data_IF_054287287246
#
_entry.id   IF_054287287246
#
_cell.length_a   1.000
_cell.length_b   1.000
_cell.length_c   1.000
_cell.angle_alpha   90.00
_cell.angle_beta   90.00
_cell.angle_gamma   90.00
#
_symmetry.space_group_name_H-M   'P 1'
#
loop_
_entity.id
_entity.type
_entity.pdbx_description
1 polymer ?
#
# COMPACT_ATOMS: atom_id res chain seq x y z
N UNK A 1 2.02 19.01 -0.47
CA UNK A 1 1.62 19.59 0.86
C UNK A 1 2.57 18.77 1.69
N UNK A 2 3.19 19.58 2.72
CA UNK A 2 4.14 18.74 3.91
C UNK A 2 3.45 17.75 4.87
N UNK A 3 2.38 18.04 5.13
CA UNK A 3 1.26 17.50 6.20
C UNK A 3 0.21 16.91 5.45
N UNK A 4 -0.23 16.55 4.08
CA UNK A 4 -0.87 15.82 3.59
C UNK A 4 -1.71 14.75 4.06
N UNK A 5 -0.55 13.90 4.72
CA UNK A 5 -0.62 12.74 5.62
C UNK A 5 -0.88 12.75 6.67
N UNK A 6 -1.16 13.51 7.72
CA UNK A 6 -1.68 14.30 9.14
C UNK A 6 -1.90 15.88 9.06
N UNK A 7 -3.03 16.34 7.90
CA UNK A 7 -3.87 17.66 8.54
C UNK A 7 -3.82 18.04 9.94
N UNK A 8 -4.42 17.14 10.82
CA UNK A 8 -4.42 17.40 12.27
C UNK A 8 -3.41 17.60 13.12
N UNK A 9 -2.04 17.06 12.53
CA UNK A 9 -1.28 16.70 13.32
C UNK A 9 -1.24 15.45 14.43
N UNK A 10 -2.03 14.52 14.44
CA UNK A 10 -2.54 14.15 15.49
C UNK A 10 -2.10 12.21 15.19
N UNK A 11 -1.36 11.83 13.98
CA UNK A 11 -1.32 10.93 13.79
C UNK A 11 0.02 10.69 13.65
N UNK A 12 0.65 9.39 14.32
CA UNK A 12 1.49 8.79 14.09
C UNK A 12 2.46 8.64 12.98
N UNK A 13 3.16 8.70 11.92
CA UNK A 13 4.23 8.23 10.91
C UNK A 13 3.91 6.91 10.98
N UNK A 14 4.28 6.05 12.09
CA UNK A 14 3.86 4.41 11.64
C UNK A 14 2.73 4.21 12.58
N UNK A 15 1.73 3.46 11.90
CA UNK A 15 0.52 3.35 12.28
C UNK A 15 0.36 1.67 13.41
N UNK A 16 -0.13 2.30 14.73
CA UNK A 16 -0.81 1.13 15.26
C UNK A 16 -2.01 0.76 15.20
N UNK A 17 -2.91 1.51 14.64
CA UNK A 17 -4.02 1.11 14.51
C UNK A 17 -4.70 0.43 13.62
N UNK A 18 -5.63 -0.58 13.52
CA UNK A 18 -6.19 -1.51 12.61
C UNK A 18 -6.84 -0.49 11.83
N UNK A 19 -6.77 -1.01 10.92
CA UNK A 19 -7.64 -0.54 9.37
C UNK A 19 -8.49 -1.60 8.60
N UNK A 20 -9.58 -1.53 8.00
CA UNK A 20 -10.50 -2.25 7.42
C UNK A 20 -9.70 -2.77 6.22
N UNK A 21 -10.37 -3.97 5.61
CA UNK A 21 -9.66 -3.79 4.00
C UNK A 21 -10.78 -3.86 3.51
N UNK A 22 -12.22 -3.11 3.90
CA UNK A 22 -13.37 -3.42 3.36
C UNK A 22 -14.04 -4.94 3.79
N UNK A 23 -13.64 -5.83 3.94
CA UNK A 23 -14.05 -6.97 4.08
C UNK A 23 -14.59 -7.16 5.71
N UNK A 24 -13.59 -7.16 6.37
CA UNK A 24 -13.26 -7.09 7.92
C UNK A 24 -13.24 -5.62 8.82
N UNK A 25 -14.83 -5.58 9.65
CA UNK A 25 -14.20 -4.47 10.88
C UNK A 25 -12.80 -4.43 11.62
N UNK A 26 -12.19 -3.35 11.64
CA UNK A 26 -11.14 -3.25 12.48
C UNK A 26 -11.22 -3.33 13.87
N UNK A 27 -10.03 -4.07 14.45
CA UNK A 27 -10.61 -5.07 15.66
C UNK A 27 -9.62 -4.16 16.54
N UNK A 28 -10.46 -4.09 18.02
CA UNK A 28 -9.99 -3.07 18.83
C UNK A 28 -8.44 -3.46 19.36
N UNK A 29 -7.95 -2.26 19.78
CA UNK A 29 -6.33 -2.30 20.36
C UNK A 29 -6.23 -2.67 21.21
N UNK A 30 -5.72 -3.77 21.51
CA UNK A 30 -5.30 -4.08 22.68
C UNK A 30 -4.64 -3.17 23.99
N UNK A 31 -4.54 -3.17 25.17
CA UNK A 31 -3.85 -1.70 25.82
C UNK A 31 -2.34 -2.25 25.78
N UNK A 32 -1.75 -2.77 25.34
CA UNK A 32 0.15 -2.81 25.03
C UNK A 32 -0.16 -1.69 23.51
N UNK A 33 -0.71 -1.74 22.54
CA UNK A 33 -0.86 -0.90 21.46
C UNK A 33 -1.20 0.25 21.91
N UNK A 34 -2.17 0.74 22.48
CA UNK A 34 -2.51 2.25 22.84
C UNK A 34 -1.45 2.75 24.07
N UNK A 35 -0.50 1.86 24.58
CA UNK A 35 0.15 1.78 25.33
C UNK A 35 1.93 2.62 24.71
N UNK A 36 2.05 1.49 23.79
CA UNK A 36 3.11 2.33 22.20
C UNK A 36 2.39 3.79 21.90
N UNK A 37 1.51 3.65 21.37
CA UNK A 37 0.82 4.77 20.63
C UNK A 37 0.93 5.99 21.59
N UNK A 38 0.73 5.83 23.10
CA UNK A 38 0.67 6.82 24.19
C UNK A 38 2.40 7.58 24.30
N UNK A 39 3.40 6.68 24.47
CA UNK A 39 5.10 6.53 24.36
C UNK A 39 5.34 7.46 23.17
N UNK A 40 5.09 7.40 22.13
CA UNK A 40 5.25 7.41 20.84
C UNK A 40 4.65 8.99 20.79
N UNK A 41 3.80 9.33 20.93
CA UNK A 41 3.06 10.70 21.07
C UNK A 41 4.32 11.44 22.67
N UNK A 42 4.44 10.91 23.16
CA UNK A 42 4.96 11.47 24.71
C UNK A 42 6.60 11.77 23.99
N UNK A 43 7.34 10.81 23.45
CA UNK A 43 8.94 10.49 22.72
C UNK A 43 8.56 12.10 21.78
N UNK A 44 7.40 11.84 20.77
CA UNK A 44 7.12 13.01 20.18
C UNK A 44 7.79 14.61 20.66
N UNK A 45 6.41 14.70 21.43
CA UNK A 45 6.38 15.98 22.36
C UNK A 45 7.72 16.25 22.88
N UNK A 46 8.58 15.48 23.52
CA UNK A 46 9.37 15.35 24.36
C UNK A 46 11.03 16.06 23.29
N UNK A 47 11.09 15.34 22.16
CA UNK A 47 12.13 15.40 21.46
C UNK A 47 11.89 16.93 20.73
N UNK A 48 10.59 16.98 19.82
CA UNK A 48 10.89 17.92 19.15
C UNK A 48 10.58 19.55 20.00
N UNK A 49 10.20 19.36 21.96
CA UNK A 49 10.75 21.00 22.22
C UNK A 49 12.48 20.48 22.45
N UNK A 50 12.86 19.61 22.63
CA UNK A 50 14.51 19.28 22.95
C UNK A 50 15.42 19.52 21.75
N UNK A 51 14.78 19.74 20.21
CA UNK A 51 15.07 19.77 18.63
C UNK A 51 14.98 21.45 18.30
N UNK A 52 14.23 21.87 19.32
CA UNK A 52 13.82 23.18 19.31
C UNK A 52 12.59 23.23 17.68
N UNK A 53 11.83 22.32 17.45
CA UNK A 53 11.06 22.09 16.18
C UNK A 53 9.57 21.58 17.09
N UNK A 54 8.72 22.15 15.78
CA UNK A 54 7.58 22.28 16.11
C UNK A 54 6.97 20.51 15.82
N UNK A 55 5.81 20.33 16.79
CA UNK A 55 5.55 18.51 17.04
C UNK A 55 5.56 18.04 15.54
N UNK A 56 4.34 18.60 14.72
CA UNK A 56 4.20 18.44 13.39
C UNK A 56 5.10 17.98 12.69
N UNK A 57 5.86 18.95 12.55
CA UNK A 57 7.45 18.87 11.51
C UNK A 57 8.53 17.89 12.48
N UNK A 58 8.45 17.33 13.64
CA UNK A 58 8.73 16.04 14.08
C UNK A 58 8.23 15.03 13.65
N UNK A 59 6.93 14.94 13.66
CA UNK A 59 6.05 13.54 13.63
C UNK A 59 6.76 13.06 11.98
N UNK A 60 6.23 13.95 10.95
CA UNK A 60 6.57 13.83 9.54
C UNK A 60 8.47 13.75 9.47
N UNK A 61 9.28 13.68 9.95
CA UNK A 61 10.63 13.36 9.78
C UNK A 61 10.82 11.87 10.57
N UNK A 62 12.46 11.58 9.79
CA UNK A 62 12.94 9.85 10.13
C UNK A 62 13.13 9.92 11.82
N UNK A 63 13.47 11.25 12.72
CA UNK A 63 13.35 11.23 13.95
C UNK A 63 11.92 10.92 14.55
N UNK A 64 10.80 11.40 13.74
CA UNK A 64 9.60 10.98 14.26
C UNK A 64 9.46 9.52 14.23
N UNK A 65 9.58 8.92 12.83
CA UNK A 65 9.63 7.40 12.59
C UNK A 65 10.15 6.46 13.46
N UNK A 66 11.37 7.08 13.87
CA UNK A 66 12.24 6.25 14.86
C UNK A 66 11.97 6.67 16.42
N UNK A 67 11.00 7.42 16.85
CA UNK A 67 10.48 7.63 17.71
C UNK A 67 9.34 6.57 18.36
N UNK A 68 8.85 6.44 17.62
CA UNK A 68 7.36 5.73 16.54
C UNK A 68 7.86 4.18 17.56
N UNK A 69 8.91 3.81 16.48
CA UNK A 69 9.54 2.15 16.54
C UNK A 69 10.13 1.63 18.15
N UNK A 70 10.99 2.88 18.55
CA UNK A 70 11.45 3.03 19.95
C UNK A 70 10.22 2.84 21.24
N UNK A 71 9.59 3.26 21.24
CA UNK A 71 8.17 3.26 22.10
C UNK A 71 7.53 2.40 21.69
N UNK A 72 7.85 1.78 20.70
CA UNK A 72 6.85 0.24 20.56
C UNK A 72 8.04 -1.10 21.00
N UNK A 73 9.05 -0.66 20.58
CA UNK A 73 10.27 -1.36 21.46
C UNK A 73 9.86 -1.57 23.21
N UNK A 74 9.63 -0.13 23.48
CA UNK A 74 9.76 0.18 25.33
C UNK A 74 8.38 -0.64 25.44
N UNK A 75 7.06 -0.64 25.10
CA UNK A 75 5.84 -0.81 25.45
C UNK A 75 5.79 -2.55 25.04
N UNK A 76 6.42 -2.80 24.41
CA UNK A 76 6.00 -4.43 24.34
C UNK A 76 7.22 -5.09 25.39
N UNK A 77 8.40 -4.88 25.51
CA UNK A 77 9.36 -5.38 26.48
C UNK A 77 8.73 -5.13 27.51
N UNK A 78 7.93 -4.19 27.76
CA UNK A 78 7.24 -4.25 29.23
C UNK A 78 6.26 -5.17 29.32
N UNK A 79 5.68 -5.61 28.19
CA UNK A 79 4.33 -6.26 28.43
C UNK A 79 5.13 -7.76 28.58
N UNK A 80 5.77 -8.26 28.64
CA UNK A 80 6.16 -9.82 28.66
C UNK A 80 7.15 -10.77 27.34
N UNK A 81 6.23 -10.12 26.05
CA UNK A 81 7.46 -11.19 24.92
C UNK A 81 8.68 -9.79 24.58
N UNK A 82 9.98 -10.68 24.83
CA UNK A 82 10.87 -10.66 24.20
C UNK A 82 11.68 -11.19 22.88
N UNK A 83 11.07 -11.76 21.96
CA UNK A 83 10.85 -12.36 20.81
C UNK A 83 11.55 -11.40 19.67
N UNK A 84 10.90 -10.44 19.57
CA UNK A 84 11.81 -9.20 18.66
C UNK A 84 11.78 -7.92 18.91
N UNK A 85 12.60 -6.74 18.32
CA UNK A 85 12.65 -5.37 18.54
C UNK A 85 12.94 -4.85 17.35
N UNK A 86 12.76 -3.22 17.12
CA UNK A 86 13.40 -2.65 16.24
C UNK A 86 14.66 -2.34 16.57
N UNK A 87 15.31 -2.41 15.25
CA UNK A 87 16.70 -2.36 15.64
C UNK A 87 17.17 -0.81 15.48
N UNK A 88 16.86 -0.20 15.81
CA UNK A 88 17.35 1.54 16.14
C UNK A 88 18.08 1.92 17.30
N UNK A 89 18.73 2.71 16.77
CA UNK A 89 19.48 3.69 17.82
C UNK A 89 18.53 4.36 18.63
N UNK A 90 18.97 4.63 20.36
CA UNK A 90 17.84 5.54 20.83
C UNK A 90 18.30 7.05 20.62
N UNK A 91 19.61 7.29 19.94
CA UNK A 91 20.00 9.04 19.86
C UNK A 91 19.35 9.21 18.37
N UNK A 92 19.11 7.99 17.88
CA UNK A 92 18.64 8.49 16.43
C UNK A 92 17.13 9.14 16.82
N UNK A 93 16.31 9.13 17.57
CA UNK A 93 15.32 10.13 17.99
C UNK A 93 15.67 11.59 17.87
N UNK A 94 16.99 11.61 17.87
CA UNK A 94 17.56 13.44 18.05
C UNK A 94 18.17 13.77 17.06
N UNK A 95 18.83 12.82 16.80
CA UNK A 95 19.79 13.03 15.26
C UNK A 95 19.11 12.63 14.21
N UNK A 96 19.15 13.33 13.25
CA UNK A 96 18.10 13.25 11.82
C UNK A 96 19.16 12.67 10.79
N UNK A 97 20.39 12.93 10.63
CA UNK A 97 21.59 11.83 9.74
C UNK A 97 21.35 10.91 10.46
N UNK A 98 21.53 10.13 11.85
CA UNK A 98 21.79 8.82 12.28
C UNK A 98 19.85 8.33 11.88
N UNK A 99 18.74 9.15 12.07
CA UNK A 99 17.19 8.92 11.96
C UNK A 99 17.87 8.15 10.39
N UNK A 100 17.75 9.33 9.95
CA UNK A 100 17.90 8.75 8.17
C UNK A 100 18.42 7.07 7.65
N UNK A 101 19.77 7.46 8.03
CA UNK A 101 20.26 5.83 7.83
C UNK A 101 19.57 5.02 8.73
N UNK A 102 19.02 4.96 9.50
CA UNK A 102 17.99 4.24 10.34
C UNK A 102 16.85 3.74 9.39
N UNK A 103 16.03 4.47 8.50
CA UNK A 103 14.81 4.26 8.25
C UNK A 103 14.75 5.06 6.84
N UNK A 104 15.68 5.58 6.33
CA UNK A 104 16.06 5.95 4.43
C UNK A 104 16.73 5.27 3.60
N UNK A 105 16.02 3.73 4.05
CA UNK A 105 16.91 2.57 2.94
C UNK A 105 16.95 2.33 1.92
N UNK A 106 17.45 1.76 1.32
CA UNK A 106 17.35 0.86 -0.02
C UNK A 106 17.19 -0.61 -0.46
N UNK A 107 16.28 -1.01 0.98
CA UNK A 107 16.28 -2.33 0.67
C UNK A 107 15.28 -2.98 -0.33
N UNK A 108 15.63 -4.01 -1.29
CA UNK A 108 14.58 -4.31 -2.33
C UNK A 108 13.40 -4.97 -1.99
N UNK A 109 12.64 -4.18 -2.54
CA UNK A 109 11.00 -4.48 -1.77
C UNK A 109 10.31 -4.86 -3.17
N UNK A 110 9.91 -6.16 -2.74
CA UNK A 110 9.44 -7.23 -4.36
C UNK A 110 7.66 -7.26 -3.44
N UNK A 111 6.63 -6.50 -4.27
CA UNK A 111 5.64 -6.64 -3.72
C UNK A 111 5.22 -7.84 -4.72
N UNK A 112 4.79 -8.54 -4.08
CA UNK A 112 4.22 -10.23 -4.60
C UNK A 112 2.63 -10.12 -4.74
N UNK A 113 1.92 -9.37 -4.88
CA UNK A 113 0.50 -9.37 -5.20
C UNK A 113 0.01 -7.77 -5.26
N UNK A 114 0.24 -7.43 -6.58
CA UNK A 114 -0.96 -6.17 -6.93
C UNK A 114 -1.90 -6.08 -7.76
N UNK A 115 -3.06 -5.36 -7.58
CA UNK A 115 -4.17 -5.40 -9.00
C UNK A 115 -4.41 -3.90 -8.83
N UNK A 116 -5.24 -4.17 -10.41
CA UNK A 116 -5.71 -2.68 -10.49
C UNK A 116 -7.15 -3.52 -11.46
N UNK A 117 -8.24 -2.91 -11.85
CA UNK A 117 -9.08 -3.02 -12.82
C UNK A 117 -9.20 -2.04 -14.13
N UNK A 118 -9.62 -2.93 -14.92
CA UNK A 118 -9.76 -1.58 -16.33
C UNK A 118 -11.39 -0.75 -16.60
N UNK A 119 -10.99 0.23 -16.49
CA UNK A 119 -12.70 1.20 -16.21
C UNK A 119 -13.08 1.27 -17.33
N UNK A 120 -12.56 0.94 -18.28
CA UNK A 120 -13.11 0.61 -19.47
C UNK A 120 -13.25 -0.85 -20.01
N UNK A 121 -13.30 -1.71 -19.26
CA UNK A 121 -13.24 -3.57 -19.61
C UNK A 121 -14.66 -3.86 -19.65
N UNK A 122 -14.45 -4.88 -20.63
CA UNK A 122 -15.95 -5.80 -21.37
C UNK A 122 -16.74 -6.22 -19.80
N UNK A 123 -16.15 -6.47 -18.27
CA UNK A 123 -16.72 -6.61 -17.08
C UNK A 123 -18.13 -5.79 -16.77
N UNK A 124 -17.53 -4.57 -17.03
CA UNK A 124 -18.98 -3.60 -16.80
C UNK A 124 -19.56 -3.64 -17.27
N UNK A 125 -19.72 -4.16 -18.75
CA UNK A 125 -20.98 -4.61 -19.56
C UNK A 125 -22.29 -5.06 -18.90
N UNK A 126 -21.80 -6.04 -18.33
CA UNK A 126 -22.68 -7.09 -17.48
C UNK A 126 -22.91 -6.46 -16.06
N UNK A 127 -22.77 -5.48 -15.43
CA UNK A 127 -22.91 -4.78 -14.32
C UNK A 127 -24.70 -4.67 -14.52
N UNK A 128 -25.38 -4.80 -13.80
CA UNK A 128 -26.72 -4.13 -13.18
C UNK A 128 -26.71 -2.48 -13.49
N UNK A 129 -28.08 -2.33 -13.75
CA UNK A 129 -27.76 -0.91 -14.56
C UNK A 129 -28.03 -0.03 -13.09
N UNK A 130 -26.98 1.26 -12.55
CA UNK A 130 -26.61 1.36 -11.31
C UNK A 130 -25.67 1.26 -10.30
N UNK A 131 -25.20 -0.29 -10.71
CA UNK A 131 -24.14 -0.60 -9.93
C UNK A 131 -22.89 0.09 -10.07
N UNK A 132 -22.33 0.43 -8.58
CA UNK A 132 -21.13 1.06 -8.49
C UNK A 132 -19.75 -0.10 -8.05
N UNK A 133 -19.33 -0.88 -8.89
CA UNK A 133 -18.63 -1.57 -8.60
C UNK A 133 -17.18 -0.60 -7.86
N UNK A 134 -16.87 -1.48 -7.19
CA UNK A 134 -15.16 -1.14 -6.34
C UNK A 134 -15.60 0.19 -5.52
N UNK A 135 -16.54 0.57 -5.58
CA UNK A 135 -17.12 2.24 -5.01
C UNK A 135 -15.93 2.17 -3.65
N UNK A 136 -16.04 1.39 -2.97
CA UNK A 136 -15.27 1.38 -1.16
C UNK A 136 -14.31 1.94 -1.18
N UNK A 137 -13.21 0.89 -2.72
CA UNK A 137 -11.68 1.58 -2.76
C UNK A 137 -11.61 2.88 -3.38
N UNK A 138 -12.60 3.24 -3.74
CA UNK A 138 -12.32 4.49 -4.28
C UNK A 138 -13.35 6.15 -3.32
N UNK A 139 -13.35 5.52 -2.69
CA UNK A 139 -14.40 6.49 -1.37
C UNK A 139 -13.05 7.32 -0.58
N UNK A 140 -11.74 7.31 -0.94
CA UNK A 140 -10.67 8.05 -0.52
C UNK A 140 -10.51 9.70 -1.26
N UNK A 141 -10.88 10.76 -0.43
CA UNK A 141 -10.43 11.91 -1.01
C UNK A 141 -9.09 12.20 -2.73
N UNK A 142 -8.28 11.25 -1.85
CA UNK A 142 -7.18 10.89 -3.60
C UNK A 142 -7.93 10.58 -4.99
N UNK A 143 -9.32 10.01 -4.92
CA UNK A 143 -9.92 9.52 -6.04
C UNK A 143 -10.33 10.74 -6.57
N UNK A 144 -10.99 11.93 -6.19
CA UNK A 144 -11.87 12.78 -6.21
C UNK A 144 -11.55 13.39 -7.67
N UNK A 145 -9.99 13.61 -8.15
CA UNK A 145 -9.21 14.37 -9.32
C UNK A 145 -10.18 13.34 -10.39
N UNK A 146 -10.34 11.55 -10.26
CA UNK A 146 -10.12 11.32 -10.92
C UNK A 146 -12.08 10.96 -11.16
N UNK A 147 -13.01 11.52 -10.84
CA UNK A 147 -14.14 11.62 -10.81
C UNK A 147 -14.37 12.93 -12.32
N UNK A 148 -15.16 12.22 -13.29
CA UNK A 148 -16.03 12.78 -14.10
C UNK A 148 -17.25 12.63 -14.87
N UNK A 149 -17.47 13.16 -15.83
CA UNK A 149 -19.36 13.02 -16.17
C UNK A 149 -19.54 11.98 -16.03
N UNK A 150 -19.27 10.59 -16.24
CA UNK A 150 -19.44 9.43 -16.19
C UNK A 150 -19.74 8.66 -15.35
N UNK A 151 -20.59 7.86 -15.03
CA UNK A 151 -20.84 7.26 -13.51
C UNK A 151 -19.81 6.44 -13.35
N UNK A 152 -19.03 5.88 -14.02
CA UNK A 152 -18.08 5.15 -13.68
C UNK A 152 -16.63 5.61 -13.75
N UNK A 153 -16.07 7.12 -13.83
CA UNK A 153 -15.50 7.66 -14.37
C UNK A 153 -14.47 7.21 -12.73
N UNK A 154 -14.91 7.12 -11.37
CA UNK A 154 -13.86 7.58 -10.54
C UNK A 154 -13.43 6.09 -10.63
N UNK A 155 -13.67 4.78 -11.25
CA UNK A 155 -12.41 3.24 -11.44
C UNK A 155 -11.14 3.73 -12.10
N UNK A 156 -10.90 5.18 -12.79
CA UNK A 156 -9.72 5.58 -12.91
C UNK A 156 -9.08 5.75 -11.81
N UNK A 157 -8.84 6.04 -10.98
CA UNK A 157 -8.47 5.90 -9.38
C UNK A 157 -7.74 4.69 -9.01
N UNK A 158 -8.43 3.85 -9.50
CA UNK A 158 -8.13 2.10 -9.62
C UNK A 158 -7.76 1.03 -10.81
N UNK A 159 -7.19 2.49 -11.91
CA UNK A 159 -6.80 1.79 -13.36
C UNK A 159 -5.52 1.74 -13.66
N UNK A 160 -5.61 1.70 -14.52
CA UNK A 160 -3.62 1.12 -15.19
C UNK A 160 -3.03 2.36 -14.86
N UNK A 161 -3.19 3.22 -15.19
CA UNK A 161 -2.36 4.70 -15.04
C UNK A 161 -2.55 4.93 -13.68
N UNK A 162 -3.12 5.01 -12.92
CA UNK A 162 -2.68 5.46 -11.57
C UNK A 162 -2.35 4.32 -10.64
N UNK A 163 -2.12 2.65 -10.91
CA UNK A 163 -1.79 1.93 -10.47
C UNK A 163 -0.05 1.73 -11.01
N UNK A 164 0.29 1.98 -11.87
CA UNK A 164 1.71 2.53 -12.48
C UNK A 164 2.01 3.59 -12.14
N UNK A 165 1.80 4.31 -11.52
CA UNK A 165 1.95 5.89 -10.96
C UNK A 165 2.38 5.58 -9.27
N UNK A 166 1.36 4.87 -8.65
CA UNK A 166 1.15 4.37 -6.86
C UNK A 166 2.53 3.22 -6.96
N UNK A 167 2.70 2.61 -7.71
CA UNK A 167 3.94 1.25 -7.56
C UNK A 167 5.07 2.03 -8.02
N UNK A 168 5.05 2.57 -9.03
CA UNK A 168 6.28 2.67 -9.19
C UNK A 168 6.82 4.23 -9.16
N UNK A 169 6.12 5.37 -9.16
CA UNK A 169 6.67 7.08 -8.92
C UNK A 169 6.10 6.63 -7.22
N UNK A 170 5.77 6.69 -6.88
CA UNK A 170 4.96 7.16 -5.27
C UNK A 170 4.78 6.34 -4.51
N UNK A 171 6.10 4.87 -4.16
CA UNK A 171 6.37 4.01 -3.55
C UNK A 171 7.94 3.21 -3.68
N UNK A 172 8.32 2.80 -2.62
CA UNK A 172 9.81 2.53 -2.78
C UNK A 172 9.80 0.87 -3.60
N UNK A 173 8.93 0.66 -4.17
CA UNK A 173 8.32 -0.68 -4.45
C UNK A 173 9.43 -1.12 -5.93
N UNK A 174 10.47 -1.76 -5.84
CA UNK A 174 11.60 -2.49 -6.98
C UNK A 174 10.90 -3.34 -7.84
N UNK A 175 10.56 -4.54 -7.47
CA UNK A 175 9.61 -5.28 -8.43
C UNK A 175 7.87 -5.74 -8.03
N UNK A 176 7.23 -5.80 -8.90
CA UNK A 176 5.88 -6.01 -8.27
C UNK A 176 5.37 -7.59 -9.45
N UNK A 177 4.64 -7.93 -8.74
CA UNK A 177 3.89 -8.75 -9.21
C UNK A 177 2.14 -8.73 -9.35
N UNK A 178 2.20 -8.58 -11.18
CA UNK A 178 0.78 -8.14 -11.23
C UNK A 178 -0.30 -9.56 -10.93
N UNK A 179 -1.62 -9.25 -10.21
CA UNK A 179 -1.69 -10.77 -9.56
C UNK A 179 -3.55 -10.48 -10.40
N UNK A 180 -4.28 -11.52 -10.50
CA UNK A 180 -5.59 -11.53 -11.32
C UNK A 180 -6.68 -11.52 -9.68
N UNK A 181 -7.68 -11.00 -9.85
CA UNK A 181 -8.57 -10.92 -8.72
C UNK A 181 -9.52 -12.07 -9.05
N UNK A 182 -10.04 -13.00 -7.76
CA UNK A 182 -10.86 -14.34 -8.57
C UNK A 182 -12.23 -13.72 -9.28
N UNK A 183 -12.09 -14.69 -10.75
CA UNK A 183 -13.74 -14.25 -11.06
C UNK A 183 -13.96 -15.29 -12.48
N UNK A 184 -15.11 -14.96 -12.40
CA UNK A 184 -15.38 -15.91 -13.70
C UNK A 184 -14.34 -14.92 -15.36
N UNK A 185 -14.27 -15.90 -16.21
CA UNK A 185 -13.29 -15.35 -17.46
C UNK A 185 -14.31 -14.01 -17.81
N UNK A 186 -15.51 -13.99 -17.68
CA UNK A 186 -16.77 -13.24 -18.19
C UNK A 186 -16.69 -11.64 -17.68
N UNK A 187 -16.71 -11.97 -16.34
CA UNK A 187 -16.52 -10.93 -14.98
C UNK A 187 -14.70 -10.45 -15.30
N UNK A 188 -14.02 -10.77 -15.78
CA UNK A 188 -12.81 -10.39 -15.11
C UNK A 188 -12.68 -9.19 -14.82
N UNK A 189 -11.98 -8.54 -13.98
CA UNK A 189 -11.62 -6.90 -14.19
C UNK A 189 -10.67 -6.43 -14.86
N UNK A 190 -9.49 -7.66 -15.20
CA UNK A 190 -8.30 -7.32 -15.84
C UNK A 190 -8.15 -8.37 -16.97
N UNK A 191 -7.90 -8.62 -18.18
CA UNK A 191 -7.44 -9.66 -18.85
C UNK A 191 -6.15 -9.88 -18.69
N UNK A 192 -5.42 -11.21 -19.15
CA UNK A 192 -4.50 -11.89 -19.30
C UNK A 192 -3.30 -10.67 -20.30
N UNK A 193 -4.25 -9.92 -21.59
CA UNK A 193 -3.67 -9.26 -22.94
C UNK A 193 -3.52 -7.80 -21.94
N UNK A 194 -4.23 -7.33 -21.30
CA UNK A 194 -4.10 -6.26 -20.31
C UNK A 194 -3.36 -6.24 -19.71
N UNK A 195 -3.06 -7.14 -19.00
CA UNK A 195 -1.77 -7.13 -17.50
C UNK A 195 -0.52 -7.57 -18.92
N UNK A 196 -0.13 -7.72 -19.33
CA UNK A 196 0.64 -8.05 -20.34
C UNK A 196 1.23 -6.69 -20.89
N UNK A 197 0.25 -5.82 -21.45
CA UNK A 197 0.00 -4.57 -22.58
C UNK A 197 0.73 -3.17 -20.70
N UNK A 198 0.26 -3.66 -19.87
CA UNK A 198 0.84 -2.68 -18.79
C UNK A 198 2.21 -3.23 -18.36
N UNK A 199 2.46 -4.14 -18.57
CA UNK A 199 3.93 -4.65 -18.53
C UNK A 199 4.80 -4.20 -19.39
N UNK A 200 4.48 -3.91 -20.41
CA UNK A 200 5.22 -3.33 -21.51
C UNK A 200 5.50 -1.87 -20.97
N UNK A 201 4.00 -1.28 -20.80
CA UNK A 201 4.41 0.33 -19.83
C UNK A 201 5.49 0.37 -19.36
N UNK A 202 5.71 -0.24 -18.07
CA UNK A 202 6.51 -0.08 -16.78
C UNK A 202 7.94 -0.31 -17.74
N UNK A 203 8.22 -1.25 -18.25
CA UNK A 203 9.17 -1.79 -18.94
C UNK A 203 9.66 -0.64 -19.87
N UNK A 204 9.18 0.14 -20.44
CA UNK A 204 9.11 1.61 -21.00
C UNK A 204 9.95 2.41 -20.02
N UNK A 205 9.34 2.65 -19.19
CA UNK A 205 9.20 3.57 -17.97
C UNK A 205 11.01 3.92 -17.71
N UNK A 206 11.51 2.88 -17.20
CA UNK A 206 13.03 2.48 -16.86
C UNK A 206 14.14 1.68 -17.64
N UNK A 207 13.43 0.99 -18.24
CA UNK A 207 14.34 0.26 -19.11
C UNK A 207 14.29 -1.14 -18.41
N UNK A 208 13.71 -1.50 -17.09
CA UNK A 208 14.12 -2.43 -16.18
C UNK A 208 13.09 -3.32 -15.81
N UNK A 209 12.61 -4.44 -15.98
CA UNK A 209 11.82 -5.43 -16.16
C UNK A 209 11.05 -5.28 -14.47
N UNK A 210 9.86 -4.38 -14.17
CA UNK A 210 9.90 -3.97 -12.89
C UNK A 210 8.35 -4.66 -12.54
N UNK A 211 7.93 -5.23 -13.50
CA UNK A 211 6.29 -5.82 -13.73
C UNK A 211 6.39 -7.46 -14.13
N UNK A 212 6.56 -8.33 -13.24
CA UNK A 212 6.00 -9.65 -13.60
C UNK A 212 4.03 -9.84 -13.36
N UNK A 213 3.89 -10.35 -14.48
CA UNK A 213 2.67 -11.03 -14.59
C UNK A 213 2.49 -12.22 -13.96
N UNK A 214 1.39 -12.82 -13.04
CA UNK A 214 1.22 -13.65 -12.77
C UNK A 214 -0.23 -14.58 -13.13
N UNK A 215 0.16 -15.89 -13.69
CA UNK A 215 -0.73 -15.92 -14.35
C UNK A 215 -2.46 -16.42 -14.13
N UNK A 216 -2.72 -16.06 -14.57
CA UNK A 216 -4.81 -16.08 -13.81
C UNK A 216 -5.07 -17.88 -14.04
N UNK A 217 -5.16 -18.36 -12.43
CA UNK A 217 -6.27 -19.40 -12.75
C UNK A 217 -7.20 -19.40 -11.75
N UNK A 218 -8.00 -19.88 -11.88
CA UNK A 218 -9.01 -19.88 -10.83
C UNK A 218 -9.30 -21.45 -10.75
N UNK A 219 -9.02 -22.04 -9.78
CA UNK A 219 -9.32 -23.74 -9.83
C UNK A 219 -10.69 -24.58 -9.36
N UNK A 220 -11.63 -23.62 -9.14
CA UNK A 220 -13.00 -23.62 -9.16
C UNK A 220 -14.27 -23.15 -10.50
N UNK A 221 -13.06 -23.07 -11.22
CA UNK A 221 -14.20 -22.52 -12.40
C UNK A 221 -13.61 -23.78 -13.46
N UNK A 222 -14.46 -24.30 -13.95
CA UNK A 222 -14.79 -25.13 -15.44
C UNK A 222 -13.72 -24.37 -16.39
N UNK A 223 -12.76 -25.52 -17.30
CA UNK A 223 -11.42 -24.98 -17.73
C UNK A 223 -10.45 -24.02 -17.82
N UNK A 224 -10.21 -23.58 -16.23
CA UNK A 224 -9.14 -22.73 -15.77
C UNK A 224 -7.45 -23.93 -15.96
N UNK A 225 -7.82 -25.04 -15.14
CA UNK A 225 -7.05 -25.81 -14.65
C UNK A 225 -6.29 -26.23 -16.39
N UNK A 226 -7.14 -26.62 -17.34
CA UNK A 226 -6.29 -27.52 -18.54
C UNK A 226 -5.60 -25.91 -19.05
N UNK A 227 -6.31 -24.79 -18.77
CA UNK A 227 -5.81 -23.56 -19.32
C UNK A 227 -4.35 -22.99 -18.86
N UNK A 228 -3.70 -23.99 -18.22
CA UNK A 228 -2.15 -23.26 -17.31
C UNK A 228 -1.52 -23.56 -18.55
N UNK A 229 -1.57 -24.82 -18.86
CA UNK A 229 -0.42 -24.94 -20.19
C UNK A 229 -0.24 -23.86 -21.33
N UNK A 230 -1.75 -23.74 -22.10
CA UNK A 230 -1.66 -22.43 -22.74
C UNK A 230 -1.28 -21.27 -22.11
N UNK A 231 -1.72 -20.96 -20.98
CA UNK A 231 -1.14 -19.21 -20.41
C UNK A 231 0.41 -19.51 -20.32
N UNK A 232 0.89 -20.39 -19.98
CA UNK A 232 2.31 -20.55 -19.27
C UNK A 232 3.52 -20.46 -21.03
N UNK A 233 2.31 -21.21 -21.64
CA UNK A 233 3.24 -21.11 -23.21
C UNK A 233 2.95 -19.99 -24.42
N UNK A 234 2.10 -19.45 -23.62
CA UNK A 234 1.19 -17.86 -24.46
C UNK A 234 2.39 -16.60 -24.04
N UNK A 235 2.23 -16.70 -22.70
CA UNK A 235 2.80 -15.49 -22.22
C UNK A 235 3.95 -15.30 -20.88
N UNK A 236 4.50 -14.88 -20.84
CA UNK A 236 5.85 -14.73 -20.37
C UNK A 236 5.00 -14.19 -18.71
N UNK A 237 4.65 -15.50 -17.29
CA UNK A 237 4.48 -15.52 -16.31
C UNK A 237 5.32 -15.52 -15.53
N UNK A 238 4.99 -14.93 -14.27
CA UNK A 238 6.84 -14.62 -13.30
C UNK A 238 6.18 -16.58 -12.80
#
# INVERSE_FOLDING_TARGET
MRFANDPQGLRLPIKLDTATNGEYAPIPLRPVHLKARQLAFDAATSNAKRLGVDRRNFLVSACGAVSSLLAMNDAYAAAGPRGSFYQVEGEAARDVQLARSAVDGTEFIFDVQGHFVNPTGAWLKRMPPGAKPMQGFTATPRCEPHRGPGELDYLRCIGPDQFVKDVFMDSDTDLMVLSFVPSTREGEPLTMEEAVATARIVKQLNGTHRLMVHGRVNPNQPGDLEGMDELAARYKIA
#
